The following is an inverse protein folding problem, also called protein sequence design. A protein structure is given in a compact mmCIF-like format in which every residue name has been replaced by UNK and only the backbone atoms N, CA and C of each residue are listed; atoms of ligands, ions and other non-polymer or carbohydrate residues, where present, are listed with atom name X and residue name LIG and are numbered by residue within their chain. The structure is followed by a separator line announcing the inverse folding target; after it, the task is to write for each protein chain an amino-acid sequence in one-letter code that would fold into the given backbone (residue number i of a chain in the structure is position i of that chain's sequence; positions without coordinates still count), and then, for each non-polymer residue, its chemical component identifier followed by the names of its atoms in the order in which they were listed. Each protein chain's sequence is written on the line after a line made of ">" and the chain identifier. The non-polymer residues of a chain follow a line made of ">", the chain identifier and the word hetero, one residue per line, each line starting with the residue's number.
data_IF_838777525215
#
_entry.id   IF_838777525215
#
_cell.length_a   1.000
_cell.length_b   1.000
_cell.length_c   1.000
_cell.angle_alpha   90.00
_cell.angle_beta   90.00
_cell.angle_gamma   90.00
#
_symmetry.space_group_name_H-M   'P 1'
#
loop_
_entity.id
_entity.type
_entity.pdbx_description
1 polymer ?
#
# COMPACT_ATOMS: atom_id res chain seq x y z
N UNK A 1 -9.10 -53.93 8.34
CA UNK A 1 -7.93 -53.34 7.61
C UNK A 1 -7.73 -51.94 8.63
N UNK A 2 -6.42 -52.15 9.19
CA UNK A 2 -6.17 -50.71 10.48
C UNK A 2 -6.01 -49.49 9.50
N UNK A 3 -6.77 -48.24 9.53
CA UNK A 3 -6.11 -47.34 9.45
C UNK A 3 -4.91 -46.77 10.07
N UNK A 4 -3.10 -46.63 9.62
CA UNK A 4 -2.14 -45.68 10.00
C UNK A 4 -2.77 -44.62 10.58
N UNK A 5 -2.72 -43.95 11.76
CA UNK A 5 -2.72 -42.69 11.98
C UNK A 5 -1.77 -42.00 11.22
N UNK A 6 -2.48 -40.79 10.70
CA UNK A 6 -1.80 -39.65 9.56
C UNK A 6 -0.90 -39.19 11.00
N UNK A 7 0.33 -39.43 10.75
CA UNK A 7 1.25 -38.47 11.72
C UNK A 7 0.99 -37.07 11.39
N UNK A 8 0.34 -35.84 12.12
CA UNK A 8 0.63 -34.41 12.17
C UNK A 8 1.40 -34.00 12.08
N UNK A 9 2.79 -33.71 11.71
CA UNK A 9 3.78 -32.69 12.41
C UNK A 9 2.95 -31.08 12.19
N UNK A 10 2.90 -30.70 13.28
CA UNK A 10 2.97 -29.35 13.77
C UNK A 10 4.00 -28.63 12.76
N UNK A 11 3.43 -27.80 12.16
CA UNK A 11 4.25 -26.20 11.11
C UNK A 11 5.46 -25.81 11.45
N UNK A 12 5.23 -25.45 13.06
CA UNK A 12 6.18 -25.40 14.17
C UNK A 12 7.49 -26.03 14.12
N UNK A 13 7.68 -27.54 13.60
CA UNK A 13 8.73 -28.63 14.10
C UNK A 13 9.23 -28.73 13.06
N UNK A 14 8.93 -28.04 11.64
CA UNK A 14 9.53 -27.86 10.77
C UNK A 14 11.14 -27.54 10.28
N UNK A 15 12.61 -27.69 10.00
CA UNK A 15 13.59 -27.45 9.82
C UNK A 15 13.01 -25.36 9.59
N UNK A 16 14.13 -24.64 10.17
CA UNK A 16 13.39 -22.83 9.65
C UNK A 16 14.57 -23.30 8.51
N UNK A 17 14.53 -23.27 7.81
CA UNK A 17 15.20 -23.21 6.41
C UNK A 17 14.30 -23.47 5.67
N UNK A 18 12.82 -24.39 6.15
CA UNK A 18 11.82 -25.21 5.42
C UNK A 18 10.66 -23.71 5.53
N UNK A 19 10.42 -23.52 6.97
CA UNK A 19 9.86 -22.82 7.24
C UNK A 19 10.34 -20.87 6.79
N UNK A 20 11.52 -20.67 6.21
CA UNK A 20 11.53 -19.87 5.47
C UNK A 20 11.11 -19.95 4.05
N UNK A 21 10.99 -21.17 3.55
CA UNK A 21 11.00 -21.10 2.23
C UNK A 21 9.03 -21.54 1.97
N UNK A 22 8.69 -21.85 2.98
CA UNK A 22 7.06 -21.59 3.22
C UNK A 22 6.55 -20.22 3.42
N UNK A 23 7.21 -19.70 4.08
CA UNK A 23 7.19 -17.93 4.58
C UNK A 23 7.58 -17.45 3.29
N UNK A 24 8.51 -17.74 2.15
CA UNK A 24 9.18 -17.21 1.51
C UNK A 24 8.38 -17.51 0.09
N UNK A 25 7.56 -18.45 0.02
CA UNK A 25 6.94 -18.74 -1.09
C UNK A 25 5.47 -18.44 -1.05
N UNK A 26 5.02 -18.44 0.46
CA UNK A 26 3.73 -17.78 0.82
C UNK A 26 3.38 -15.98 0.65
N UNK A 27 4.66 -15.77 1.23
CA UNK A 27 5.33 -14.17 1.20
C UNK A 27 5.62 -13.47 0.69
N UNK A 28 5.70 -12.32 0.05
CA UNK A 28 6.55 -11.59 -0.37
C UNK A 28 7.63 -10.73 0.27
N UNK A 29 9.11 -11.03 -0.15
CA UNK A 29 9.72 -10.59 0.87
C UNK A 29 9.74 -9.54 2.24
N UNK A 30 9.36 -8.28 1.91
CA UNK A 30 9.02 -7.05 2.59
C UNK A 30 8.05 -7.96 3.81
N UNK A 31 7.47 -8.75 3.49
CA UNK A 31 6.74 -9.34 4.62
C UNK A 31 7.12 -10.56 5.69
N UNK A 32 8.41 -11.16 5.70
CA UNK A 32 8.56 -12.49 5.89
C UNK A 32 8.86 -12.44 6.62
N UNK A 33 10.02 -10.85 7.72
CA UNK A 33 10.36 -10.62 8.89
C UNK A 33 9.25 -10.45 9.88
N UNK A 34 7.83 -9.78 9.20
CA UNK A 34 6.70 -9.15 10.04
C UNK A 34 5.69 -10.29 10.27
N UNK A 35 5.78 -11.38 9.53
CA UNK A 35 5.26 -12.89 9.58
C UNK A 35 5.79 -13.51 10.48
N UNK A 36 6.67 -13.64 10.82
CA UNK A 36 7.73 -14.57 11.65
C UNK A 36 7.78 -14.00 12.70
N UNK A 37 7.94 -12.57 13.03
CA UNK A 37 7.94 -12.10 14.64
C UNK A 37 6.59 -11.87 15.09
N UNK A 38 5.47 -11.68 13.64
CA UNK A 38 4.04 -10.51 14.80
C UNK A 38 3.23 -12.11 14.48
N UNK A 39 3.17 -13.09 13.37
CA UNK A 39 2.28 -13.98 13.23
C UNK A 39 2.39 -15.22 13.65
N UNK A 40 3.89 -15.70 13.24
CA UNK A 40 4.49 -16.91 13.50
C UNK A 40 4.29 -17.13 15.03
N UNK A 41 5.69 -16.86 15.61
CA UNK A 41 6.55 -16.39 17.01
C UNK A 41 4.97 -16.17 18.05
N UNK A 42 3.84 -15.40 17.96
CA UNK A 42 3.28 -15.64 18.86
C UNK A 42 2.29 -16.71 18.71
N UNK A 43 2.39 -17.64 18.08
CA UNK A 43 1.06 -18.86 17.38
C UNK A 43 1.04 -19.88 18.98
N UNK A 44 2.55 -20.19 19.78
CA UNK A 44 2.72 -21.08 20.41
C UNK A 44 4.27 -21.05 20.71
N UNK A 45 4.58 -21.59 22.03
CA UNK A 45 5.72 -21.20 22.88
C UNK A 45 7.16 -22.11 21.47
N UNK A 46 6.82 -23.10 21.40
CA UNK A 46 7.39 -23.47 20.09
C UNK A 46 8.04 -23.03 18.99
N UNK A 47 7.09 -22.34 18.40
CA UNK A 47 7.51 -21.48 17.68
C UNK A 47 8.18 -19.99 18.33
N UNK A 48 7.69 -19.66 19.38
CA UNK A 48 8.81 -18.65 19.76
C UNK A 48 9.86 -18.99 19.98
N UNK A 49 9.72 -20.43 20.07
CA UNK A 49 11.40 -21.17 20.45
C UNK A 49 12.24 -21.18 19.20
N UNK A 50 11.86 -21.62 18.57
CA UNK A 50 12.37 -21.69 16.66
C UNK A 50 12.70 -20.25 16.32
N UNK A 51 12.20 -19.48 16.42
CA UNK A 51 11.89 -18.24 15.73
C UNK A 51 12.86 -17.28 16.79
N UNK A 52 13.12 -17.49 17.73
CA UNK A 52 13.76 -16.38 18.54
C UNK A 52 14.68 -16.73 19.66
N UNK A 53 14.85 -18.26 20.06
CA UNK A 53 15.89 -18.82 20.86
C UNK A 53 16.61 -19.46 20.13
N UNK A 54 16.93 -20.75 19.00
CA UNK A 54 17.60 -21.55 18.88
C UNK A 54 18.63 -21.14 18.22
N UNK A 55 19.80 -21.53 18.03
CA UNK A 55 21.15 -21.26 17.45
C UNK A 55 20.93 -21.10 15.78
N UNK A 56 20.07 -22.18 15.39
CA UNK A 56 19.72 -22.25 14.16
C UNK A 56 19.01 -20.61 13.60
N UNK A 57 18.10 -20.46 14.58
CA UNK A 57 16.92 -19.22 14.08
C UNK A 57 18.39 -18.08 13.88
N UNK A 58 19.99 -18.12 13.64
CA UNK A 58 20.31 -17.38 13.04
C UNK A 58 21.08 -16.77 11.66
N UNK A 59 20.91 -18.34 10.89
CA UNK A 59 20.89 -18.56 9.56
C UNK A 59 19.19 -18.30 9.13
N UNK A 60 18.49 -18.39 9.83
CA UNK A 60 16.91 -17.78 9.35
C UNK A 60 16.79 -16.39 9.29
N UNK A 61 17.49 -15.36 10.17
CA UNK A 61 17.50 -14.29 10.06
C UNK A 61 18.13 -13.49 9.57
N UNK A 62 19.84 -14.74 8.83
CA UNK A 62 20.60 -13.71 8.06
C UNK A 62 19.56 -14.28 6.79
N UNK A 63 19.45 -14.65 6.52
CA UNK A 63 18.36 -15.49 4.96
C UNK A 63 17.34 -13.97 5.17
N UNK A 64 16.73 -13.29 6.07
CA UNK A 64 15.34 -12.66 6.11
C UNK A 64 16.38 -11.04 5.62
N UNK A 65 17.58 -11.01 6.45
CA UNK A 65 18.18 -9.64 6.13
C UNK A 65 18.84 -9.11 4.86
N UNK A 66 19.69 -10.57 4.46
CA UNK A 66 20.12 -10.79 2.60
C UNK A 66 18.74 -10.64 1.98
N UNK A 67 17.22 -11.48 2.11
CA UNK A 67 16.78 -11.35 1.38
C UNK A 67 16.07 -10.01 1.18
N UNK A 68 15.34 -9.47 2.65
CA UNK A 68 14.20 -8.78 2.54
C UNK A 68 15.02 -7.27 2.85
N UNK A 69 16.22 -6.79 3.39
CA UNK A 69 16.39 -5.67 3.89
C UNK A 69 17.90 -5.39 2.76
N UNK A 70 18.68 -6.29 1.84
CA UNK A 70 19.66 -6.56 1.45
C UNK A 70 20.88 -6.05 2.18
N UNK A 71 20.67 -6.40 3.28
CA UNK A 71 21.97 -6.21 4.32
C UNK A 71 23.38 -6.58 3.74
N UNK A 72 24.52 -6.63 2.82
CA UNK A 72 25.25 -7.31 2.93
C UNK A 72 26.00 -7.79 4.02
N UNK A 73 26.08 -8.90 4.91
CA UNK A 73 26.58 -9.32 6.05
C UNK A 73 28.08 -9.42 5.58
N UNK A 74 28.53 -9.80 4.39
CA UNK A 74 30.10 -9.64 4.19
C UNK A 74 30.80 -7.98 4.42
N UNK A 75 30.02 -7.08 3.79
CA UNK A 75 30.72 -5.76 4.25
C UNK A 75 30.87 -5.26 5.66
N UNK A 76 29.93 -5.60 6.61
CA UNK A 76 30.47 -5.58 7.94
C UNK A 76 31.38 -6.09 8.66
N UNK A 77 31.89 -7.31 8.22
CA UNK A 77 32.50 -8.05 8.86
C UNK A 77 34.45 -7.18 8.40
N UNK A 78 34.43 -6.82 7.09
CA UNK A 78 35.63 -6.07 6.53
C UNK A 78 36.21 -4.88 7.23
N UNK A 79 35.07 -4.15 8.31
CA UNK A 79 35.28 -2.56 8.99
C UNK A 79 36.23 -3.38 10.35
N UNK A 80 36.76 -4.17 10.22
CA UNK A 80 38.08 -4.68 11.24
C UNK A 80 39.05 -3.92 11.83
N UNK A 81 38.90 -2.88 11.87
CA UNK A 81 39.99 -1.87 12.06
C UNK A 81 39.80 -0.85 13.73
N UNK A 82 38.55 -0.98 13.86
CA UNK A 82 37.99 0.38 14.96
C UNK A 82 37.59 -0.06 16.10
N UNK A 83 38.21 0.02 16.98
CA UNK A 83 38.04 -0.44 18.37
C UNK A 83 36.47 -0.30 18.82
N UNK A 84 36.05 -1.62 18.53
CA UNK A 84 34.47 -2.02 18.73
C UNK A 84 34.17 -2.39 19.90
N UNK A 85 33.63 -1.22 21.10
CA UNK A 85 33.14 -1.33 22.34
C UNK A 85 32.82 -2.39 22.18
N UNK A 86 33.18 -3.48 23.25
CA UNK A 86 32.61 -5.03 23.57
C UNK A 86 30.76 -4.63 23.82
N UNK A 87 30.44 -2.96 23.79
CA UNK A 87 28.70 -2.87 23.65
C UNK A 87 28.34 -3.69 23.00
N UNK A 88 27.53 -5.24 23.87
CA UNK A 88 26.30 -5.80 23.35
C UNK A 88 26.32 -5.84 21.87
N UNK A 89 26.91 -6.73 21.15
CA UNK A 89 26.85 -7.85 20.24
C UNK A 89 25.15 -8.04 20.36
N UNK A 90 24.06 -7.52 19.45
CA UNK A 90 23.04 -7.27 19.23
C UNK A 90 22.64 -8.69 18.24
N UNK A 91 21.60 -9.63 18.73
CA UNK A 91 21.77 -11.01 17.89
C UNK A 91 20.73 -10.86 16.40
N UNK A 92 20.82 -11.48 14.90
CA UNK A 92 20.22 -10.96 14.24
C UNK A 92 19.34 -10.94 13.79
N UNK A 93 18.14 -11.76 14.97
CA UNK A 93 17.05 -11.01 15.63
C UNK A 93 16.41 -9.81 15.96
N UNK A 94 17.15 -9.64 16.75
CA UNK A 94 16.96 -7.84 17.14
C UNK A 94 17.38 -7.27 15.67
N UNK A 95 18.48 -6.93 15.24
CA UNK A 95 18.76 -6.58 13.79
C UNK A 95 17.48 -6.41 12.58
N UNK A 96 17.25 -7.75 12.76
CA UNK A 96 15.92 -7.98 11.76
C UNK A 96 14.51 -7.14 12.29
N UNK A 97 14.53 -6.80 13.60
CA UNK A 97 13.44 -6.21 14.04
C UNK A 97 13.76 -4.49 13.92
N UNK A 98 14.73 -4.26 14.64
CA UNK A 98 15.40 -2.69 14.02
C UNK A 98 15.25 -2.44 12.82
N UNK A 99 15.68 -3.05 12.01
CA UNK A 99 15.52 -2.91 10.11
C UNK A 99 14.18 -2.53 10.08
N UNK A 100 13.20 -3.91 10.50
CA UNK A 100 11.53 -3.64 10.10
C UNK A 100 11.30 -2.40 10.85
N UNK A 101 11.51 -2.48 11.76
CA UNK A 101 10.69 -1.17 12.31
C UNK A 101 11.75 -0.03 11.66
N UNK A 102 12.76 0.17 11.46
CA UNK A 102 13.58 1.28 10.65
C UNK A 102 12.26 1.68 8.94
N UNK A 103 12.08 0.51 8.47
CA UNK A 103 11.60 0.69 7.28
C UNK A 103 10.15 1.43 7.56
N UNK A 104 9.30 0.37 8.72
CA UNK A 104 8.00 1.35 8.85
C UNK A 104 7.58 2.64 8.96
N UNK A 105 9.38 2.94 9.77
CA UNK A 105 9.39 4.32 10.08
C UNK A 105 9.64 4.99 9.16
N UNK A 106 10.17 4.92 8.47
CA UNK A 106 11.11 5.67 7.10
C UNK A 106 9.63 5.35 5.85
N UNK A 107 8.75 4.49 5.79
CA UNK A 107 7.38 4.43 5.24
C UNK A 107 6.18 5.62 5.86
N UNK A 108 6.50 5.94 6.86
CA UNK A 108 5.55 6.74 8.10
C UNK A 108 6.23 7.87 7.61
N UNK A 109 7.31 8.64 7.68
CA UNK A 109 8.08 9.74 6.99
C UNK A 109 7.92 10.50 5.96
N UNK A 110 8.36 9.37 4.85
CA UNK A 110 7.37 9.60 3.69
C UNK A 110 6.17 10.01 3.17
N UNK A 111 5.74 8.66 3.58
CA UNK A 111 4.24 9.09 3.82
C UNK A 111 3.82 10.89 4.41
N UNK A 112 4.20 11.07 5.41
CA UNK A 112 3.84 12.46 6.33
C UNK A 112 3.98 13.23 5.17
N UNK A 113 5.71 13.63 4.73
CA UNK A 113 6.09 14.60 3.27
C UNK A 113 4.99 14.49 2.26
N UNK A 114 4.70 12.94 1.86
CA UNK A 114 3.72 13.41 0.96
C UNK A 114 2.49 13.68 0.94
N UNK A 115 2.07 13.69 2.15
CA UNK A 115 0.43 14.23 2.79
C UNK A 115 0.70 15.41 2.67
N UNK A 116 1.65 16.09 3.10
CA UNK A 116 1.75 17.49 3.25
C UNK A 116 2.34 18.40 1.73
N UNK A 117 3.03 17.71 0.87
CA UNK A 117 2.99 18.10 -0.15
C UNK A 117 1.98 17.79 -1.35
N UNK A 118 1.05 17.31 -0.72
CA UNK A 118 -0.36 17.09 -1.75
C UNK A 118 -1.38 17.87 -0.91
N UNK A 119 -1.14 18.53 -0.16
CA UNK A 119 -2.02 19.84 0.79
C UNK A 119 -1.66 21.25 0.31
N UNK A 120 -0.19 21.23 0.21
CA UNK A 120 0.56 22.71 -0.18
C UNK A 120 0.01 22.87 -1.31
N UNK A 121 0.19 24.19 -1.59
CA UNK A 121 -0.29 24.78 -3.04
C UNK A 121 1.05 25.54 -3.70
N UNK A 122 0.91 26.25 -4.92
CA UNK A 122 2.18 26.73 -5.26
C UNK A 122 3.36 26.03 -5.41
N UNK A 123 4.68 26.70 -4.97
CA UNK A 123 5.59 26.52 -5.39
C UNK A 123 6.26 24.93 -4.42
N UNK A 124 5.14 25.05 -3.11
CA UNK A 124 5.08 23.83 -2.30
C UNK A 124 4.76 22.60 -2.27
N UNK A 125 3.99 22.82 -3.48
CA UNK A 125 2.90 21.72 -3.87
C UNK A 125 3.61 20.66 -4.20
N UNK A 126 3.04 19.45 -4.79
CA UNK A 126 3.31 18.22 -5.40
C UNK A 126 3.67 18.33 -6.35
N UNK A 127 5.19 18.08 -6.98
CA UNK A 127 5.93 17.72 -8.04
C UNK A 127 6.33 16.01 -8.52
N UNK A 128 5.99 15.56 -9.32
CA UNK A 128 7.20 14.04 -9.60
C UNK A 128 8.42 14.13 -9.35
N UNK A 129 9.35 15.42 -9.11
CA UNK A 129 10.51 15.20 -9.17
C UNK A 129 10.58 14.97 -7.49
N UNK A 130 9.65 16.06 -6.76
CA UNK A 130 9.71 15.92 -5.21
C UNK A 130 9.28 14.81 -4.94
N UNK A 131 8.01 14.04 -5.47
CA UNK A 131 8.07 12.70 -4.95
C UNK A 131 8.83 11.31 -5.03
N UNK A 132 9.84 11.79 -6.30
CA UNK A 132 10.85 10.92 -6.84
C UNK A 132 11.94 11.09 -5.34
N UNK A 133 12.49 12.12 -5.17
CA UNK A 133 12.92 12.52 -3.76
C UNK A 133 13.11 12.47 -2.83
N UNK A 134 11.74 12.27 -1.96
CA UNK A 134 11.16 11.36 -0.89
C UNK A 134 10.85 9.99 -1.13
N UNK A 135 10.61 9.24 -2.04
CA UNK A 135 10.79 8.03 -2.27
C UNK A 135 12.28 7.74 -2.72
N UNK A 136 13.27 7.87 -2.60
CA UNK A 136 14.59 8.13 -3.03
C UNK A 136 15.56 8.31 -2.00
N UNK A 137 15.12 8.72 -0.91
CA UNK A 137 15.39 9.99 0.18
C UNK A 137 15.56 8.56 1.63
N UNK A 138 14.22 8.34 1.72
CA UNK A 138 13.68 6.89 2.30
C UNK A 138 13.79 5.44 2.70
N UNK A 139 14.38 5.47 1.22
CA UNK A 139 14.84 4.35 0.51
C UNK A 139 14.08 3.53 -0.85
N UNK A 140 14.34 2.50 -1.49
CA UNK A 140 14.06 1.67 -2.36
C UNK A 140 13.00 0.99 -1.30
N UNK A 141 12.71 0.89 -0.30
CA UNK A 141 12.37 -0.23 0.09
C UNK A 141 11.00 -0.17 0.97
N UNK A 142 10.65 0.89 0.74
CA UNK A 142 9.41 1.74 1.44
C UNK A 142 8.15 0.48 1.07
N UNK A 143 7.36 0.74 1.92
CA UNK A 143 5.59 -0.57 2.24
C UNK A 143 4.93 -0.02 1.35
N UNK A 144 5.32 0.81 0.23
CA UNK A 144 3.85 1.67 -0.42
C UNK A 144 2.74 1.30 -0.57
N UNK A 145 2.58 -0.10 -0.69
CA UNK A 145 1.35 -1.04 -0.32
C UNK A 145 0.77 -0.88 0.98
N UNK A 146 1.54 -0.74 2.08
CA UNK A 146 1.13 -0.72 3.26
C UNK A 146 0.25 0.47 3.64
N UNK A 147 -0.69 0.24 4.39
CA UNK A 147 -1.34 1.08 5.07
C UNK A 147 -0.47 1.81 6.13
N UNK A 148 -0.17 3.07 6.53
CA UNK A 148 0.68 3.74 7.87
C UNK A 148 -0.02 3.83 8.97
N UNK A 149 0.21 4.18 9.98
CA UNK A 149 -0.46 4.17 11.15
C UNK A 149 -1.55 4.95 11.39
N UNK A 150 -1.95 6.11 10.50
CA UNK A 150 -3.35 6.79 10.17
C UNK A 150 -4.01 6.72 9.05
N UNK A 151 -3.45 5.01 8.58
CA UNK A 151 -4.88 4.65 7.92
C UNK A 151 -4.57 4.85 6.18
N UNK A 152 -3.94 5.91 5.73
CA UNK A 152 -3.18 6.58 4.63
C UNK A 152 -2.26 5.63 4.11
N UNK A 153 -2.66 5.75 2.30
CA UNK A 153 -1.70 4.94 1.27
C UNK A 153 -1.36 6.13 0.75
N UNK A 154 0.05 5.79 -0.17
CA UNK A 154 0.46 6.47 -0.87
C UNK A 154 -0.18 6.81 -2.52
N UNK A 155 -0.44 5.60 -2.99
CA UNK A 155 -1.22 5.79 -4.19
C UNK A 155 -2.79 6.69 -4.09
N UNK A 156 -3.54 6.48 -2.91
CA UNK A 156 -4.67 7.08 -2.84
C UNK A 156 -4.69 8.53 -2.32
N UNK A 157 -3.51 9.03 -1.61
CA UNK A 157 -3.03 10.07 -1.13
C UNK A 157 -2.29 11.19 -2.47
N UNK A 158 -1.74 10.39 -3.25
CA UNK A 158 -1.41 11.46 -4.49
C UNK A 158 -2.76 11.13 -5.48
N UNK A 159 -3.64 10.73 -5.28
CA UNK A 159 -4.85 11.09 -6.07
C UNK A 159 -5.77 11.94 -5.25
N UNK A 160 -5.33 12.32 -4.10
CA UNK A 160 -6.33 13.45 -2.75
C UNK A 160 -5.32 14.50 -3.45
N UNK A 161 -4.21 14.84 -4.14
CA UNK A 161 -3.77 16.14 -3.75
C UNK A 161 -4.26 17.12 -4.84
N UNK A 162 -5.23 18.24 -3.90
CA UNK A 162 -5.82 19.27 -4.06
C UNK A 162 -5.46 20.30 -5.52
N UNK A 163 -4.58 20.59 -5.14
CA UNK A 163 -3.75 21.90 -5.91
C UNK A 163 -2.62 21.61 -6.87
N UNK A 164 -3.13 20.53 -7.46
CA UNK A 164 -2.12 19.93 -7.88
C UNK A 164 -2.97 19.51 -9.70
N UNK A 165 -1.87 20.00 -10.75
CA UNK A 165 -2.70 19.58 -12.42
C UNK A 165 -2.60 18.03 -12.00
N UNK A 166 -3.88 17.63 -12.77
CA UNK A 166 -3.92 16.30 -12.73
C UNK A 166 -3.29 15.10 -13.83
N UNK A 167 -2.45 16.17 -14.97
CA UNK A 167 -0.99 15.39 -15.22
C UNK A 167 0.28 15.03 -15.02
N UNK A 168 0.19 16.07 -13.61
CA UNK A 168 1.06 15.72 -12.32
C UNK A 168 0.84 14.74 -11.48
N UNK A 169 -0.59 14.23 -11.29
CA UNK A 169 -1.07 12.90 -10.59
C UNK A 169 -0.97 12.12 -10.71
N UNK A 170 -1.03 12.19 -12.44
CA UNK A 170 -1.07 10.85 -13.61
C UNK A 170 0.61 10.36 -13.37
N UNK A 171 1.54 11.40 -13.47
CA UNK A 171 3.02 11.35 -13.60
C UNK A 171 3.53 10.83 -12.33
N UNK A 172 3.20 11.02 -11.25
CA UNK A 172 3.27 10.67 -9.71
C UNK A 172 2.39 9.30 -9.70
N UNK A 173 1.47 9.13 -10.25
CA UNK A 173 0.97 7.61 -10.35
C UNK A 173 1.70 6.76 -10.99
N UNK A 174 2.02 7.05 -12.22
CA UNK A 174 2.81 6.12 -13.00
C UNK A 174 3.99 5.89 -12.11
N UNK A 175 4.97 6.27 -11.68
CA UNK A 175 6.17 6.81 -10.73
C UNK A 175 5.46 5.32 -9.76
N UNK A 176 4.53 5.46 -8.89
CA UNK A 176 4.27 4.82 -7.68
C UNK A 176 4.02 3.43 -8.59
N UNK A 177 3.13 2.81 -9.50
CA UNK A 177 3.11 2.14 -10.23
C UNK A 177 3.83 1.15 -11.07
N UNK A 178 4.41 2.24 -11.77
CA UNK A 178 5.55 1.27 -12.54
C UNK A 178 6.70 0.92 -12.02
N UNK A 179 7.18 1.60 -11.43
CA UNK A 179 8.45 2.13 -11.05
C UNK A 179 8.79 1.52 -9.29
N UNK A 180 7.79 1.69 -8.47
CA UNK A 180 7.48 1.57 -7.43
C UNK A 180 7.09 0.32 -6.91
N UNK A 181 5.72 -0.54 -8.00
CA UNK A 181 5.13 -1.51 -7.61
C UNK A 181 4.14 -1.16 -6.72
N UNK A 182 2.96 -0.02 -6.97
CA UNK A 182 2.26 0.18 -6.12
C UNK A 182 1.24 -0.58 -6.49
N UNK A 183 -0.09 -1.13 -5.90
CA UNK A 183 -1.03 -1.75 -6.23
C UNK A 183 -2.23 -0.82 -5.96
N UNK A 184 -3.00 -0.82 -7.26
CA UNK A 184 -3.76 -0.05 -7.92
C UNK A 184 -4.99 0.43 -6.27
N UNK A 185 -5.30 -1.26 -6.51
CA UNK A 185 -6.84 -1.66 -5.28
C UNK A 185 -6.38 -1.29 -3.61
N UNK A 186 -5.03 -0.32 -3.65
CA UNK A 186 -4.96 -0.21 -2.12
C UNK A 186 -5.84 0.99 -1.72
N UNK A 187 -6.84 0.42 -0.37
CA UNK A 187 -7.41 1.27 0.04
C UNK A 187 -6.77 1.82 1.18
N UNK A 188 -7.42 2.82 1.72
CA UNK A 188 -7.04 3.74 2.79
C UNK A 188 -8.21 3.16 3.88
N UNK A 189 -8.13 3.60 5.86
CA UNK A 189 -9.06 3.30 6.52
C UNK A 189 -8.58 4.95 7.76
N UNK A 190 -8.58 6.09 7.09
CA UNK A 190 -8.23 6.90 7.74
C UNK A 190 -9.41 7.76 8.72
N UNK A 191 -10.30 7.08 8.57
CA UNK A 191 -11.40 7.21 9.49
C UNK A 191 -12.45 6.26 9.93
N UNK A 192 -13.53 6.35 10.95
CA UNK A 192 -14.22 4.79 11.61
C UNK A 192 -14.94 5.40 9.97
N UNK A 193 -15.58 4.31 9.47
CA UNK A 193 -16.01 3.76 8.19
C UNK A 193 -15.54 4.75 7.40
N UNK A 194 -14.50 5.19 6.71
CA UNK A 194 -13.58 5.30 5.62
C UNK A 194 -12.67 4.43 4.81
N UNK A 195 -13.31 4.10 3.80
CA UNK A 195 -12.11 3.16 2.61
C UNK A 195 -12.33 3.75 1.39
N UNK A 196 -11.31 4.72 0.82
CA UNK A 196 -11.11 5.20 -0.49
C UNK A 196 -10.24 4.31 -0.78
N UNK A 197 -10.20 3.97 -2.60
CA UNK A 197 -9.46 3.15 -3.39
C UNK A 197 -8.83 4.51 -4.07
N UNK A 198 -7.74 4.90 -4.80
CA UNK A 198 -7.50 5.95 -5.57
C UNK A 198 -8.52 5.67 -6.71
N UNK A 199 -8.92 4.78 -7.30
CA UNK A 199 -10.34 5.07 -8.57
C UNK A 199 -10.94 5.77 -7.68
N UNK A 200 -11.75 5.51 -7.20
CA UNK A 200 -13.24 6.43 -6.29
C UNK A 200 -12.71 7.88 -6.11
N UNK A 201 -11.19 8.27 -5.35
CA UNK A 201 -10.93 9.50 -5.07
C UNK A 201 -10.90 10.39 -6.60
N UNK A 202 -10.41 9.84 -7.58
CA UNK A 202 -10.01 10.22 -8.88
C UNK A 202 -11.82 10.18 -9.78
N UNK A 203 -12.33 9.33 -9.43
CA UNK A 203 -13.73 9.66 -10.67
C UNK A 203 -14.30 10.41 -9.48
N UNK A 204 -14.57 10.56 -8.31
CA UNK A 204 -15.66 11.48 -7.46
C UNK A 204 -14.68 12.92 -7.93
N UNK A 205 -13.23 13.19 -8.00
CA UNK A 205 -12.65 14.53 -8.60
C UNK A 205 -12.64 14.58 -9.79
N UNK A 206 -13.54 14.17 -10.98
CA UNK A 206 -13.52 14.41 -12.20
C UNK A 206 -12.21 14.66 -12.99
N UNK A 207 -11.77 13.39 -12.69
CA UNK A 207 -9.91 13.09 -13.30
C UNK A 207 -10.28 12.19 -13.98
N UNK A 208 -10.57 12.15 -15.21
CA UNK A 208 -10.82 11.11 -16.42
C UNK A 208 -9.26 10.26 -16.75
N UNK A 209 -8.35 11.31 -17.14
CA UNK A 209 -7.26 11.09 -17.54
C UNK A 209 -6.78 9.76 -16.51
N UNK A 210 -6.19 9.78 -15.39
CA UNK A 210 -6.40 9.31 -13.91
C UNK A 210 -7.17 8.18 -14.26
N UNK A 211 -8.53 8.31 -14.48
CA UNK A 211 -9.42 7.34 -14.41
C UNK A 211 -9.20 5.72 -15.44
N UNK A 212 -8.96 6.36 -16.49
CA UNK A 212 -8.46 5.86 -17.72
C UNK A 212 -7.46 5.14 -17.33
N UNK A 213 -6.26 5.33 -16.55
CA UNK A 213 -4.90 5.21 -16.72
C UNK A 213 -5.49 3.70 -15.30
N UNK A 214 -5.72 4.38 -13.92
CA UNK A 214 -5.59 3.40 -13.12
C UNK A 214 -7.00 1.71 -13.80
N UNK A 215 -7.86 2.01 -14.59
CA UNK A 215 -9.13 0.93 -15.25
C UNK A 215 -7.78 0.62 -16.24
N UNK A 216 -6.91 0.95 -16.89
CA UNK A 216 -5.93 -0.02 -17.68
C UNK A 216 -4.63 -0.68 -17.28
N UNK A 217 -4.87 -0.23 -15.70
CA UNK A 217 -3.20 -1.32 -14.66
C UNK A 217 -4.25 -1.90 -13.82
N UNK A 218 -5.66 -2.57 -13.88
CA UNK A 218 -6.88 -3.66 -13.29
C UNK A 218 -6.99 -3.01 -12.18
N UNK A 219 -7.36 -1.47 -11.68
CA UNK A 219 -8.55 -0.95 -11.01
C UNK A 219 -9.50 -1.72 -10.68
N UNK A 220 -9.86 -2.03 -9.18
CA UNK A 220 -11.60 -2.72 -9.44
C UNK A 220 -12.52 -2.03 -9.20
N UNK A 221 -13.60 -1.93 -10.57
CA UNK A 221 -14.76 -0.80 -10.66
C UNK A 221 -15.50 -1.56 -9.24
N UNK A 222 -15.75 -2.78 -8.93
CA UNK A 222 -16.68 -3.08 -7.92
C UNK A 222 -16.38 -3.48 -6.22
N UNK A 223 -15.34 -2.44 -6.26
CA UNK A 223 -14.51 -2.12 -4.46
C UNK A 223 -15.72 -1.38 -4.39
N UNK A 224 -16.14 -2.02 -2.91
CA UNK A 224 -16.91 -0.59 -2.13
C UNK A 224 -16.21 0.11 -1.36
N UNK A 225 -16.48 1.60 -1.51
CA UNK A 225 -15.81 2.67 -1.11
C UNK A 225 -16.59 3.75 0.34
N UNK A 226 -16.39 4.34 1.15
CA UNK A 226 -16.81 4.96 2.05
C UNK A 226 -15.98 6.30 2.11
N UNK A 227 -16.43 7.36 2.53
CA UNK A 227 -15.82 8.37 2.89
C UNK A 227 -16.51 9.53 2.25
N UNK A 228 -16.22 10.88 2.46
CA UNK A 228 -16.72 12.40 2.34
C UNK A 228 -15.30 13.44 1.70
N UNK A 229 -16.46 13.96 0.63
CA UNK A 229 -15.77 14.54 -0.05
C UNK A 229 -16.61 16.34 -0.37
N UNK A 230 -15.94 17.08 -0.52
CA UNK A 230 -16.37 18.41 -0.56
C UNK A 230 -16.58 18.61 -1.88
N UNK A 231 -17.98 19.71 -1.85
CA UNK A 231 -18.67 19.55 -3.57
C UNK A 231 -17.84 21.26 -3.72
N UNK A 232 -17.23 21.10 -5.38
CA UNK A 232 -16.84 22.08 -5.95
C UNK A 232 -17.58 23.47 -5.89
N UNK A 233 -19.03 23.52 -6.37
CA UNK A 233 -20.00 24.43 -5.98
C UNK A 233 -20.00 24.85 -4.83
N UNK A 234 -20.07 24.26 -3.85
CA UNK A 234 -20.00 24.83 -2.49
C UNK A 234 -19.23 24.37 -1.27
N UNK A 235 -18.56 24.55 -1.55
CA UNK A 235 -17.02 24.17 -0.30
C UNK A 235 -17.55 23.66 1.10
N UNK A 236 -18.32 24.60 1.65
CA UNK A 236 -19.00 24.29 3.14
C UNK A 236 -20.12 22.82 2.96
N UNK A 237 -20.32 22.05 2.30
CA UNK A 237 -21.09 21.09 1.70
C UNK A 237 -20.26 20.04 1.30
N UNK A 238 -20.51 19.27 1.43
CA UNK A 238 -19.70 17.68 1.63
C UNK A 238 -20.84 16.34 1.45
N UNK A 239 -20.36 16.13 0.18
CA UNK A 239 -21.17 14.09 -0.27
C UNK A 239 -20.39 13.56 0.92
N UNK A 240 -21.47 12.64 1.80
CA UNK A 240 -20.71 11.26 2.31
C UNK A 240 -21.93 10.43 1.99
N UNK A 241 -21.03 9.23 1.10
CA UNK A 241 -21.62 7.98 0.62
C UNK A 241 -20.62 6.60 1.71
N UNK A 242 -21.31 5.64 2.18
CA UNK A 242 -21.14 4.47 2.07
C UNK A 242 -21.10 2.96 1.77
N UNK A 243 -20.18 2.18 1.59
CA UNK A 243 -20.50 1.18 0.81
C UNK A 243 -21.09 1.28 -0.67
N UNK A 244 -20.30 2.23 -1.04
CA UNK A 244 -20.49 2.56 -2.50
C UNK A 244 -19.70 2.02 -3.60
N UNK A 245 -19.73 2.00 -5.11
CA UNK A 245 -18.72 1.23 -5.85
C UNK A 245 -18.25 2.94 -6.21
N UNK A 246 -16.92 2.85 -6.84
CA UNK A 246 -16.20 4.54 -7.66
C UNK A 246 -17.55 5.03 -8.29
N UNK A 247 -18.44 4.19 -9.12
CA UNK A 247 -19.44 4.58 -9.86
C UNK A 247 -20.53 5.45 -9.36
N UNK A 248 -21.24 4.74 -8.55
CA UNK A 248 -22.05 5.25 -7.52
C UNK A 248 -21.83 6.14 -6.96
N UNK A 249 -20.58 6.57 -6.51
CA UNK A 249 -19.79 7.64 -5.66
C UNK A 249 -19.87 8.92 -6.66
N UNK A 250 -18.99 8.86 -7.91
CA UNK A 250 -19.21 9.59 -8.90
C UNK A 250 -20.62 9.92 -9.29
N UNK A 251 -21.65 9.10 -9.34
CA UNK A 251 -22.65 9.43 -10.10
C UNK A 251 -23.52 10.02 -8.84
N UNK A 252 -23.56 10.22 -7.61
CA UNK A 252 -23.73 10.83 -6.39
C UNK A 252 -23.06 12.00 -6.27
N UNK A 253 -22.08 12.18 -6.66
CA UNK A 253 -21.32 13.80 -6.40
C UNK A 253 -21.75 14.70 -7.61
N UNK A 254 -22.01 14.08 -8.68
CA UNK A 254 -22.47 14.89 -10.14
C UNK A 254 -23.95 15.19 -9.36
N UNK A 255 -25.11 14.52 -9.10
CA UNK A 255 -26.16 14.81 -8.42
C UNK A 255 -26.35 16.05 -7.11
N UNK A 256 -24.95 15.30 -6.45
CA UNK A 256 -25.09 16.78 -5.28
C UNK A 256 -24.70 17.90 -5.95
N UNK A 257 -23.88 18.06 -6.72
CA UNK A 257 -23.34 19.07 -7.33
C UNK A 257 -24.56 20.14 -8.59
N UNK A 258 -25.14 19.51 -9.31
CA UNK A 258 -26.41 19.67 -10.19
C UNK A 258 -27.20 20.63 -8.61
N UNK A 259 -27.69 19.49 -7.84
CA UNK A 259 -28.34 20.06 -6.56
C UNK A 259 -28.08 21.34 -5.53
N UNK A 260 -26.97 21.77 -6.15
CA UNK A 260 -25.67 22.77 -5.80
C UNK A 260 -25.66 23.78 -6.97
N UNK A 261 -26.23 23.82 -7.74
CA UNK A 261 -26.07 24.73 -8.90
C UNK A 261 -25.26 24.61 -9.94
N UNK A 262 -24.71 23.97 -10.07
CA UNK A 262 -23.74 23.49 -10.90
C UNK A 262 -24.29 23.53 -12.21
N UNK A 263 -23.58 24.31 -13.33
CA UNK A 263 -23.68 24.14 -14.82
C UNK A 263 -23.36 22.71 -15.30
N UNK A 264 -23.73 21.65 -16.25
CA UNK A 264 -23.30 21.11 -16.89
C UNK A 264 -21.59 21.06 -17.77
N UNK A 265 -21.23 22.78 -18.32
CA UNK A 265 -19.66 22.58 -18.20
C UNK A 265 -19.12 22.29 -17.36
N UNK A 266 -19.55 22.87 -15.94
CA UNK A 266 -18.15 22.40 -14.35
C UNK A 266 -18.11 20.67 -14.76
N UNK A 267 -19.37 20.19 -14.78
CA UNK A 267 -19.50 18.63 -15.19
C UNK A 267 -19.17 18.06 -15.81
N UNK A 268 -18.72 18.58 -17.18
CA UNK A 268 -17.76 17.12 -17.93
C UNK A 268 -16.61 16.70 -17.68
N UNK A 269 -16.02 16.48 -17.01
CA UNK A 269 -14.81 16.06 -16.48
C UNK A 269 -15.53 14.83 -15.67
N UNK A 270 -16.52 14.86 -14.37
CA UNK A 270 -17.15 14.33 -14.45
C UNK A 270 -17.72 13.48 -15.13
N UNK A 271 -18.68 13.67 -15.48
CA UNK A 271 -19.30 13.07 -16.94
C UNK A 271 -18.58 12.16 -17.68
N UNK A 272 -17.43 12.20 -18.11
CA UNK A 272 -16.44 11.83 -18.35
C UNK A 272 -15.63 10.35 -17.79
N UNK A 273 -15.72 10.53 -16.56
CA UNK A 273 -15.30 9.77 -15.35
C UNK A 273 -16.69 8.30 -15.31
N UNK A 274 -17.70 9.04 -15.32
CA UNK A 274 -19.16 8.46 -15.12
C UNK A 274 -19.10 7.57 -16.68
N UNK A 275 -18.79 7.52 -17.55
CA UNK A 275 -18.78 7.02 -18.69
C UNK A 275 -17.55 6.02 -18.93
N UNK A 276 -16.56 6.22 -18.65
CA UNK A 276 -15.13 5.26 -18.37
C UNK A 276 -15.80 4.03 -17.50
N UNK A 277 -16.69 4.33 -16.10
CA UNK A 277 -16.55 3.57 -15.27
C UNK A 277 -17.61 2.69 -16.03
N UNK A 278 -18.80 3.16 -16.43
CA UNK A 278 -20.23 2.28 -17.27
C UNK A 278 -19.48 1.51 -18.39
N UNK A 279 -18.66 2.11 -19.19
CA UNK A 279 -18.09 1.14 -20.46
C UNK A 279 -17.30 0.02 -19.72
N UNK A 280 -16.66 0.25 -18.66
CA UNK A 280 -15.67 -1.02 -17.63
C UNK A 280 -16.90 -1.40 -17.41
N UNK A 281 -17.87 -1.49 -16.61
CA UNK A 281 -18.73 -1.99 -16.03
C UNK A 281 -19.55 -3.63 -16.80
N UNK A 282 -20.09 -2.66 -18.13
CA UNK A 282 -20.05 -3.58 -19.21
C UNK A 282 -19.32 -4.08 -19.95
N UNK A 283 -18.53 -4.10 -20.56
CA UNK A 283 -17.10 -4.84 -20.57
C UNK A 283 -17.01 -6.27 -19.98
N UNK A 284 -17.08 -5.93 -18.37
CA UNK A 284 -16.76 -6.92 -17.38
C UNK A 284 -17.96 -8.14 -17.38
N UNK A 285 -19.10 -7.33 -17.69
CA UNK A 285 -20.75 -8.04 -17.48
C UNK A 285 -20.26 -8.93 -19.02
N UNK A 286 -20.15 -8.88 -19.97
CA UNK A 286 -19.64 -9.35 -21.39
C UNK A 286 -18.86 -9.97 -21.11
N UNK A 287 -18.19 -9.77 -20.53
CA UNK A 287 -16.81 -10.86 -20.38
C UNK A 287 -16.88 -12.20 -19.34
N UNK A 288 -17.82 -11.70 -18.22
CA UNK A 288 -18.59 -12.52 -17.57
C UNK A 288 -19.47 -13.61 -18.32
N UNK A 289 -20.35 -13.36 -18.49
CA UNK A 289 -21.29 -14.05 -19.72
C UNK A 289 -21.22 -14.69 -20.71
N UNK A 290 -20.38 -14.27 -21.26
CA UNK A 290 -18.90 -15.50 -22.07
C UNK A 290 -18.50 -16.43 -21.38
N UNK A 291 -17.99 -16.51 -20.36
CA UNK A 291 -17.35 -17.82 -19.58
C UNK A 291 -18.12 -18.33 -18.98
N UNK A 292 -20.04 -18.49 -18.50
CA UNK A 292 -20.58 -19.09 -18.35
C UNK A 292 -20.85 -19.71 -19.20
#
# INVERSE_FOLDING_TARGET
>A
MSSSPSAQFPVWELPEVILYHIVGYVAPPTHRAGILCHRVAPLCKAAHRVVFEEARSVALWDAVLAGDYQVDTAQSDKRKGTRSCKRLKRSPCQKVRDAHRHVIDNTEFAYYYLSELAHKSGKAALTSPKLRGILDEYGPQLRINHRVSSGGAFLVEVCRARHVKEAVILKSLQELVEHRGANVNTNTFEAQNSNLTGLCVAAVRGMPTVVKYLLGKGASTTANNAGRFRLVTNSRKSLRCANVTALGFAQAMRQAEIDNGACEGELKNLNKCIELLTEQQQTQQQQAEVAT
#
